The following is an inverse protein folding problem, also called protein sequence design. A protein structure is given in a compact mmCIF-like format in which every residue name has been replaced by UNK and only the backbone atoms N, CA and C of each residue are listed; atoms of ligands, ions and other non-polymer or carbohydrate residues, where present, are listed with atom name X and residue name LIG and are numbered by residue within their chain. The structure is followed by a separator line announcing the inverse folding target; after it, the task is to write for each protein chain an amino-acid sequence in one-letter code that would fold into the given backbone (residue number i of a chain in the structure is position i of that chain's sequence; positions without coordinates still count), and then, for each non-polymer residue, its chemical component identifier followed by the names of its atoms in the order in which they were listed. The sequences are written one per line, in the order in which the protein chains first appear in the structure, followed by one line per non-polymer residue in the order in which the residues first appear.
data_IF_420309176641
#
_entry.id   IF_420309176641
#
_cell.length_a   1.000
_cell.length_b   1.000
_cell.length_c   1.000
_cell.angle_alpha   90.00
_cell.angle_beta   90.00
_cell.angle_gamma   90.00
#
_symmetry.space_group_name_H-M   'P 1'
#
loop_
_entity.id
_entity.type
_entity.pdbx_description
1 polymer ?
#
# COMPACT_ATOMS: atom_id res chain seq x y z
N UNK A 1 44.44 -64.72 1.68
CA UNK A 1 43.74 -64.13 1.16
C UNK A 1 42.31 -63.58 1.56
N UNK A 2 41.47 -64.72 2.59
CA UNK A 2 40.60 -64.32 3.07
C UNK A 2 40.84 -62.56 4.30
N UNK A 3 41.71 -62.30 4.81
CA UNK A 3 41.74 -61.32 5.18
C UNK A 3 41.98 -59.82 4.15
N UNK A 4 42.70 -59.83 2.73
CA UNK A 4 42.65 -58.95 1.67
C UNK A 4 41.06 -58.87 1.19
N UNK A 5 40.35 -60.03 1.56
CA UNK A 5 39.22 -59.77 0.95
C UNK A 5 37.84 -59.05 1.65
N UNK A 6 38.17 -59.65 3.15
CA UNK A 6 37.60 -58.40 3.92
C UNK A 6 37.85 -57.04 4.22
N UNK A 7 38.88 -56.62 4.12
CA UNK A 7 39.54 -55.50 3.77
C UNK A 7 38.83 -54.82 2.69
N UNK A 8 38.69 -55.55 1.60
CA UNK A 8 38.15 -54.77 0.68
C UNK A 8 36.41 -54.45 0.65
N UNK A 9 35.91 -55.58 1.51
CA UNK A 9 34.67 -55.75 1.94
C UNK A 9 34.04 -54.15 2.57
N UNK A 10 35.01 -54.09 3.78
CA UNK A 10 34.92 -53.07 4.53
C UNK A 10 34.79 -51.64 4.08
N UNK A 11 36.08 -51.41 2.92
CA UNK A 11 36.07 -50.30 2.27
C UNK A 11 35.16 -49.82 1.42
N UNK A 12 34.53 -51.04 0.68
CA UNK A 12 33.28 -51.02 0.38
C UNK A 12 32.11 -50.94 0.59
N UNK A 13 31.60 -51.34 1.80
CA UNK A 13 30.50 -50.46 2.52
C UNK A 13 30.67 -49.43 3.08
N UNK A 14 31.73 -48.80 3.99
CA UNK A 14 32.33 -47.55 3.92
C UNK A 14 31.94 -45.98 2.43
N UNK A 15 32.83 -46.59 1.26
CA UNK A 15 32.49 -46.08 0.94
C UNK A 15 31.02 -46.09 -0.01
N UNK A 16 30.09 -47.23 -0.14
CA UNK A 16 28.86 -47.11 -0.28
C UNK A 16 28.06 -46.19 0.38
N UNK A 17 28.44 -46.06 2.08
CA UNK A 17 27.51 -45.60 2.93
C UNK A 17 27.89 -44.19 2.89
N UNK A 18 29.42 -43.38 2.22
CA UNK A 18 29.54 -41.86 2.38
C UNK A 18 28.49 -41.68 1.13
N UNK A 19 28.59 -42.29 0.06
CA UNK A 19 27.59 -42.06 -1.29
C UNK A 19 26.51 -42.22 -1.08
N UNK A 20 25.77 -42.87 -0.22
CA UNK A 20 24.22 -43.07 0.27
C UNK A 20 23.80 -41.60 1.25
N UNK A 21 25.19 -41.31 2.31
CA UNK A 21 24.66 -39.93 3.25
C UNK A 21 24.80 -38.81 2.36
N UNK A 22 25.65 -38.75 1.33
CA UNK A 22 25.85 -37.50 0.45
C UNK A 22 24.64 -37.28 -0.48
N UNK A 23 24.15 -38.44 -0.73
CA UNK A 23 23.23 -38.39 -1.71
C UNK A 23 21.23 -37.94 -1.48
N UNK A 24 21.53 -38.71 0.04
CA UNK A 24 20.71 -38.06 0.92
C UNK A 24 20.52 -36.84 1.08
N UNK A 25 21.48 -36.21 1.36
CA UNK A 25 22.00 -34.63 2.12
C UNK A 25 21.94 -34.02 0.58
N UNK A 26 22.36 -34.26 -0.38
CA UNK A 26 21.71 -34.03 -1.83
C UNK A 26 20.02 -33.58 -2.18
N UNK A 27 19.73 -34.64 -1.63
CA UNK A 27 17.96 -35.05 -2.33
C UNK A 27 17.72 -33.93 -1.35
N UNK A 28 17.52 -34.42 0.06
CA UNK A 28 16.84 -33.39 1.11
C UNK A 28 17.40 -32.22 0.79
N UNK A 29 18.20 -31.34 0.70
CA UNK A 29 18.70 -30.01 0.14
C UNK A 29 18.20 -29.48 -1.38
N UNK A 30 18.03 -30.43 -2.63
CA UNK A 30 17.26 -30.58 -3.36
C UNK A 30 15.52 -30.07 -3.42
N UNK A 31 15.03 -30.91 -2.26
CA UNK A 31 13.84 -31.00 -2.14
C UNK A 31 13.31 -29.47 -1.66
N UNK A 32 14.39 -29.51 -0.41
CA UNK A 32 14.27 -28.00 0.45
C UNK A 32 14.25 -26.86 -0.23
N UNK A 33 15.00 -26.58 -1.27
CA UNK A 33 15.56 -25.63 -2.06
C UNK A 33 14.22 -25.13 -3.21
N UNK A 34 13.75 -26.35 -3.73
CA UNK A 34 12.64 -26.22 -4.67
C UNK A 34 11.45 -25.32 -3.89
N UNK A 35 11.49 -25.89 -3.05
CA UNK A 35 9.97 -25.10 -2.07
C UNK A 35 10.10 -23.96 -1.68
N UNK A 36 11.29 -23.86 -1.02
CA UNK A 36 12.56 -22.34 -0.93
C UNK A 36 12.04 -21.09 -1.99
N UNK A 37 12.89 -22.06 -2.91
CA UNK A 37 12.54 -21.24 -4.44
C UNK A 37 11.27 -20.80 -5.08
N UNK A 38 10.37 -21.87 -5.16
CA UNK A 38 9.14 -21.71 -5.58
C UNK A 38 8.61 -20.50 -4.25
N UNK A 39 8.34 -20.59 -3.34
CA UNK A 39 8.16 -19.31 -2.24
C UNK A 39 8.77 -17.73 -2.79
N UNK A 40 10.29 -18.11 -2.60
CA UNK A 40 11.23 -16.80 -3.10
C UNK A 40 10.52 -16.52 -4.16
N UNK A 41 10.45 -16.97 -5.54
CA UNK A 41 9.72 -16.85 -6.05
C UNK A 41 8.24 -15.70 -6.30
N UNK A 42 7.67 -16.28 -5.68
CA UNK A 42 6.30 -15.73 -5.52
C UNK A 42 6.52 -14.65 -4.13
N UNK A 43 7.31 -14.44 -3.46
CA UNK A 43 7.57 -12.95 -2.58
C UNK A 43 8.35 -12.08 -3.89
N UNK A 44 8.56 -12.38 -4.87
CA UNK A 44 9.71 -11.63 -6.16
C UNK A 44 8.42 -11.37 -6.81
N UNK A 45 7.62 -11.84 -7.22
CA UNK A 45 6.83 -11.56 -8.14
C UNK A 45 5.40 -10.73 -7.20
N UNK A 46 5.52 -10.78 -5.96
CA UNK A 46 4.36 -10.54 -5.35
C UNK A 46 5.09 -8.93 -4.98
N UNK A 47 6.34 -8.34 -4.44
CA UNK A 47 6.79 -7.61 -4.63
C UNK A 47 6.97 -6.48 -5.97
N UNK A 48 7.34 -7.22 -7.03
CA UNK A 48 7.08 -6.28 -8.18
C UNK A 48 6.06 -5.75 -8.40
N UNK A 49 4.61 -6.42 -8.34
CA UNK A 49 3.47 -6.13 -8.20
C UNK A 49 3.25 -4.74 -7.21
N UNK A 50 4.00 -5.18 -6.06
CA UNK A 50 3.66 -4.08 -4.96
C UNK A 50 4.33 -2.66 -5.03
N UNK A 51 5.74 -2.86 -6.21
CA UNK A 51 6.48 -1.81 -6.35
C UNK A 51 5.60 -1.09 -7.53
N UNK A 52 4.46 -1.50 -8.19
CA UNK A 52 3.68 -0.82 -9.35
C UNK A 52 2.53 -0.25 -8.52
N UNK A 53 1.70 -1.14 -7.56
CA UNK A 53 0.66 -0.74 -6.83
C UNK A 53 0.88 0.63 -5.94
N UNK A 54 2.28 1.08 -5.51
CA UNK A 54 2.39 1.80 -5.18
C UNK A 54 3.28 2.86 -5.46
N UNK A 55 3.34 2.98 -6.71
CA UNK A 55 3.58 4.11 -7.58
C UNK A 55 2.41 4.65 -8.92
N UNK A 56 1.38 3.59 -8.59
CA UNK A 56 0.01 3.85 -9.85
C UNK A 56 0.06 4.87 -9.80
N UNK A 57 -0.12 5.41 -8.72
CA UNK A 57 -0.74 6.91 -8.58
C UNK A 57 0.40 8.17 -9.34
N UNK A 58 1.36 7.58 -9.00
CA UNK A 58 2.07 8.87 -9.76
C UNK A 58 2.45 8.63 -11.38
N UNK A 59 2.36 7.61 -11.92
CA UNK A 59 2.36 7.37 -13.03
C UNK A 59 1.54 8.17 -14.54
N UNK A 60 1.72 8.69 -15.06
CA UNK A 60 1.07 10.07 -15.77
C UNK A 60 -0.30 8.68 -16.65
N UNK A 61 0.81 7.78 -17.39
CA UNK A 61 0.00 6.82 -18.03
C UNK A 61 -1.43 6.26 -17.35
N UNK A 62 -1.25 5.84 -16.37
CA UNK A 62 -1.47 5.11 -15.15
C UNK A 62 -3.15 5.67 -15.21
N UNK A 63 -4.49 4.84 -15.14
CA UNK A 63 -5.65 5.51 -14.87
C UNK A 63 -6.03 5.69 -13.65
N UNK A 64 -4.99 5.08 -12.70
CA UNK A 64 -4.86 6.05 -10.83
C UNK A 64 -4.38 6.95 -11.02
N UNK A 65 -4.01 8.00 -12.07
CA UNK A 65 -3.22 8.43 -11.85
C UNK A 65 -3.62 10.09 -11.18
N UNK A 66 -3.17 10.67 -10.12
CA UNK A 66 -3.65 11.55 -8.85
C UNK A 66 -4.21 12.56 -9.60
N UNK A 67 -4.01 13.24 -10.80
CA UNK A 67 -4.33 14.40 -11.29
C UNK A 67 -5.69 14.26 -11.58
N UNK A 68 -5.87 12.96 -12.45
CA UNK A 68 -7.77 12.43 -12.73
C UNK A 68 -8.50 11.98 -11.69
N UNK A 69 -7.90 12.62 -10.65
CA UNK A 69 -9.22 12.45 -9.85
C UNK A 69 -9.73 13.55 -8.77
N UNK A 70 -10.79 13.64 -9.01
CA UNK A 70 -11.72 15.00 -8.03
C UNK A 70 -12.30 14.23 -7.02
N UNK A 71 -11.72 14.20 -5.93
CA UNK A 71 -12.15 13.83 -4.68
C UNK A 71 -12.85 15.16 -4.09
N UNK A 72 -12.77 16.29 -4.10
CA UNK A 72 -12.85 17.29 -3.82
C UNK A 72 -14.34 17.43 -4.17
N UNK A 73 -14.73 17.69 -5.59
CA UNK A 73 -15.91 17.70 -6.11
C UNK A 73 -16.58 16.71 -6.06
N UNK A 74 -16.44 14.89 -6.12
CA UNK A 74 -17.17 14.11 -5.53
C UNK A 74 -18.45 14.64 -4.05
N UNK A 75 -17.44 14.96 -2.99
CA UNK A 75 -17.24 15.14 -1.79
C UNK A 75 -18.48 16.41 -1.57
N UNK A 76 -18.53 17.28 -2.34
CA UNK A 76 -18.76 18.56 -2.38
C UNK A 76 -20.60 18.68 -3.48
N UNK A 77 -20.39 17.18 -4.20
CA UNK A 77 -21.42 17.39 -5.20
C UNK A 77 -22.60 16.23 -4.42
N UNK A 78 -22.03 15.46 -3.51
CA UNK A 78 -22.98 14.77 -2.65
C UNK A 78 -23.11 15.84 -1.83
N UNK A 79 -23.42 16.10 -1.31
CA UNK A 79 -23.38 17.14 -0.04
C UNK A 79 -24.15 18.70 -0.88
N UNK A 80 -23.60 19.14 -1.87
CA UNK A 80 -24.48 20.16 -2.35
C UNK A 80 -26.02 19.53 -2.95
N UNK A 81 -25.95 18.73 -3.65
CA UNK A 81 -27.72 17.71 -3.93
C UNK A 81 -28.37 17.52 -2.54
N UNK A 82 -27.91 16.97 -1.32
CA UNK A 82 -28.74 16.75 -0.38
C UNK A 82 -29.09 18.33 0.70
N UNK A 83 -27.88 20.08 0.57
CA UNK A 83 -28.71 20.90 1.07
C UNK A 83 -29.10 22.16 0.05
N UNK A 84 -29.15 21.56 -0.97
CA UNK A 84 -30.13 23.09 -2.17
C UNK A 84 -31.60 23.08 -1.57
N UNK A 85 -31.91 22.30 -1.36
CA UNK A 85 -33.63 22.44 -1.37
C UNK A 85 -34.04 22.68 0.14
N UNK A 86 -33.12 22.81 1.25
CA UNK A 86 -32.84 23.00 2.44
C UNK A 86 -32.06 24.72 2.68
N UNK A 87 -31.71 24.97 1.86
CA UNK A 87 -31.15 26.18 2.03
C UNK A 87 -31.59 27.66 3.10
N UNK A 88 -32.71 27.12 2.90
CA UNK A 88 -33.23 28.68 3.66
C UNK A 88 -33.68 28.15 5.77
N UNK A 89 -33.70 26.95 5.74
CA UNK A 89 -33.48 26.28 7.01
C UNK A 89 -32.27 25.93 7.13
N UNK A 90 -31.44 25.53 6.70
CA UNK A 90 -30.36 25.46 7.46
C UNK A 90 -29.56 26.74 7.75
N UNK A 91 -30.08 28.01 6.95
CA UNK A 91 -29.45 29.45 7.13
C UNK A 91 -30.20 29.80 8.59
N UNK A 92 -31.49 29.53 8.34
CA UNK A 92 -32.34 29.70 9.80
C UNK A 92 -31.94 29.27 11.23
N UNK A 93 -32.25 27.77 11.00
CA UNK A 93 -31.86 26.86 12.06
C UNK A 93 -30.05 26.95 12.90
N UNK A 94 -29.31 27.50 11.71
CA UNK A 94 -27.98 26.80 11.73
C UNK A 94 -27.56 25.21 12.03
N UNK A 95 -28.75 24.43 11.41
CA UNK A 95 -28.40 23.02 11.51
C UNK A 95 -28.71 22.60 9.91
N UNK A 96 -27.25 21.35 10.25
CA UNK A 96 -26.81 20.55 8.99
C UNK A 96 -27.51 19.24 8.76
N UNK A 97 -27.70 18.74 7.56
CA UNK A 97 -28.04 17.16 7.69
C UNK A 97 -26.91 16.17 8.07
N UNK A 98 -26.96 15.37 8.58
CA UNK A 98 -25.92 14.75 9.68
C UNK A 98 -25.34 13.47 7.81
N UNK A 99 -23.91 13.54 8.61
CA UNK A 99 -23.01 12.83 7.64
C UNK A 99 -23.01 13.10 5.99
N UNK A 100 -21.67 12.89 5.56
CA UNK A 100 -20.96 13.70 4.46
C UNK A 100 -20.13 12.30 3.86
N UNK A 101 -20.45 12.01 2.91
CA UNK A 101 -19.75 10.73 2.20
C UNK A 101 -18.68 11.25 1.91
N UNK A 102 -17.47 10.58 2.63
CA UNK A 102 -16.15 10.58 2.21
C UNK A 102 -15.57 10.21 0.62
N UNK A 103 -14.92 10.81 0.39
CA UNK A 103 -14.20 10.88 -1.58
C UNK A 103 -13.87 8.88 -0.89
N UNK A 104 -14.06 8.14 -2.35
CA UNK A 104 -13.92 7.21 -2.96
C UNK A 104 -12.59 6.67 -2.87
N UNK A 105 -11.20 7.32 -2.65
CA UNK A 105 -10.15 7.34 -2.43
C UNK A 105 -9.95 7.13 -1.30
N UNK A 106 -10.90 6.98 -0.44
CA UNK A 106 -10.67 6.79 1.57
C UNK A 106 -10.66 4.84 1.26
N UNK A 107 -11.73 4.59 0.52
CA UNK A 107 -11.97 3.11 0.37
C UNK A 107 -11.53 1.92 -0.20
N UNK A 108 -10.40 2.85 -1.58
CA UNK A 108 -9.15 2.63 -2.12
C UNK A 108 -7.90 2.35 -1.02
N UNK A 109 -7.89 3.48 -0.53
CA UNK A 109 -6.43 3.06 0.13
C UNK A 109 -6.68 2.36 1.69
N UNK A 110 -8.00 2.08 2.12
CA UNK A 110 -8.00 1.19 3.23
C UNK A 110 -8.35 -0.21 2.51
N UNK A 111 -9.04 -0.65 1.74
CA UNK A 111 -8.99 -1.85 1.26
C UNK A 111 -7.81 -2.21 0.85
N UNK A 112 -6.48 -1.40 0.10
CA UNK A 112 -4.68 -1.39 0.12
C UNK A 112 -4.38 -2.13 1.21
N UNK A 113 -4.58 -1.04 2.37
CA UNK A 113 -3.93 -1.46 3.38
C UNK A 113 -4.23 -2.49 4.04
N UNK A 114 -5.26 -3.06 4.16
CA UNK A 114 -6.05 -4.49 4.86
C UNK A 114 -5.16 -5.44 4.10
N UNK A 115 -5.12 -5.51 2.21
CA UNK A 115 -4.85 -6.35 1.31
C UNK A 115 -3.00 -6.63 1.86
N UNK A 116 -2.30 -5.38 2.39
CA UNK A 116 -0.73 -5.47 2.58
C UNK A 116 -0.77 -5.90 4.10
N UNK A 117 -1.39 -5.53 4.87
CA UNK A 117 -1.58 -6.02 6.35
C UNK A 117 -1.32 -7.77 6.53
N UNK A 118 -2.19 -8.20 5.57
CA UNK A 118 -2.41 -9.50 5.70
C UNK A 118 -1.53 -10.32 4.31
N UNK A 119 -1.10 -9.55 3.91
CA UNK A 119 -0.04 -10.27 3.02
C UNK A 119 1.13 -11.14 3.42
N UNK A 120 0.99 -12.47 3.23
CA UNK A 120 2.30 -13.41 3.42
C UNK A 120 3.32 -13.33 2.75
N UNK A 121 3.48 -12.83 1.38
CA UNK A 121 4.73 -12.51 0.45
C UNK A 121 4.98 -11.13 0.83
N UNK A 122 4.93 -10.75 1.32
CA UNK A 122 5.66 -9.44 1.60
C UNK A 122 6.29 -9.41 2.34
N UNK A 123 7.66 -9.44 2.43
CA UNK A 123 8.85 -9.21 4.02
C UNK A 123 8.35 -8.18 4.77
N UNK A 124 8.63 -8.74 6.12
CA UNK A 124 8.20 -7.57 7.46
C UNK A 124 8.56 -6.44 7.15
N UNK A 125 9.40 -6.22 6.64
CA UNK A 125 10.44 -4.44 6.41
C UNK A 125 9.76 -3.76 5.77
N UNK A 126 8.95 -4.48 5.13
CA UNK A 126 8.61 -3.76 3.67
C UNK A 126 6.96 -3.52 4.01
N UNK A 127 6.41 -4.39 4.68
CA UNK A 127 5.28 -4.25 4.83
C UNK A 127 4.83 -3.36 6.25
N UNK A 128 5.97 -3.14 6.72
CA UNK A 128 6.01 -2.05 8.10
C UNK A 128 5.85 -1.00 7.38
N UNK A 129 6.51 -0.37 6.40
CA UNK A 129 6.84 0.19 5.76
C UNK A 129 5.61 1.07 5.01
N UNK A 130 4.89 0.37 3.85
CA UNK A 130 4.29 0.57 3.21
C UNK A 130 2.58 0.69 4.20
N UNK A 131 2.46 -0.32 5.02
CA UNK A 131 1.61 -0.02 5.82
C UNK A 131 1.84 1.11 6.81
N UNK A 132 2.93 1.86 7.36
CA UNK A 132 3.08 3.19 8.29
C UNK A 132 2.35 4.16 7.01
N UNK A 133 3.05 4.29 5.83
CA UNK A 133 2.71 5.49 4.74
C UNK A 133 1.16 5.21 4.71
N UNK A 134 0.49 4.21 4.19
CA UNK A 134 -0.74 4.13 4.17
C UNK A 134 -1.16 4.54 5.05
N UNK A 135 -1.24 4.25 6.45
CA UNK A 135 -1.86 4.52 7.45
C UNK A 135 -1.90 6.08 7.87
N UNK A 136 -0.82 6.51 7.78
CA UNK A 136 -0.21 7.96 8.18
C UNK A 136 -0.91 8.45 7.01
N UNK A 137 -0.85 8.77 5.88
CA UNK A 137 -1.96 9.22 4.82
C UNK A 137 -3.40 8.98 4.79
N UNK A 138 -4.08 8.34 5.36
CA UNK A 138 -5.40 7.88 5.35
C UNK A 138 -6.11 8.39 6.72
N UNK A 139 -5.38 8.37 7.94
CA UNK A 139 -5.17 9.45 8.34
C UNK A 139 -5.63 11.14 8.47
N UNK A 140 -4.58 11.11 7.89
CA UNK A 140 -3.78 12.73 7.80
C UNK A 140 -5.03 13.11 6.42
N UNK A 141 -5.17 12.45 5.40
CA UNK A 141 -6.37 13.11 4.61
C UNK A 141 -7.69 12.54 5.49
N UNK A 142 -7.78 12.08 6.35
CA UNK A 142 -9.27 11.76 6.82
C UNK A 142 -9.74 13.39 7.56
N UNK A 143 -8.49 13.78 8.65
CA UNK A 143 -8.57 15.01 9.65
C UNK A 143 -8.81 16.14 8.22
N UNK A 144 -7.74 16.14 7.13
CA UNK A 144 -7.97 17.75 6.45
C UNK A 144 -9.33 17.65 6.04
N UNK A 145 -10.38 16.50 5.37
CA UNK A 145 -10.93 16.30 4.80
C UNK A 145 -12.71 16.90 5.83
N UNK A 146 -12.21 16.44 6.88
CA UNK A 146 -13.36 16.65 8.50
C UNK A 146 -12.95 17.97 8.92
N UNK A 147 -12.52 18.35 8.70
CA UNK A 147 -11.83 19.75 9.49
C UNK A 147 -12.03 20.68 8.25
N UNK A 148 -11.85 20.57 6.67
CA UNK A 148 -12.34 21.43 5.71
C UNK A 148 -13.72 21.60 5.79
N UNK A 149 -14.61 20.32 5.48
CA UNK A 149 -15.89 20.24 5.56
C UNK A 149 -16.71 20.60 6.85
N UNK A 150 -16.42 20.51 7.95
CA UNK A 150 -16.77 21.55 8.98
C UNK A 150 -16.91 23.15 9.12
N UNK A 151 -15.64 22.93 8.35
CA UNK A 151 -15.47 24.78 7.94
C UNK A 151 -16.44 25.21 7.29
N UNK A 152 -16.45 24.56 6.19
CA UNK A 152 -17.21 24.50 4.64
C UNK A 152 -19.00 25.00 5.21
N UNK A 153 -19.49 23.94 6.25
CA UNK A 153 -20.64 23.87 6.42
C UNK A 153 -21.09 24.53 7.34
N UNK A 154 -19.93 25.08 8.63
CA UNK A 154 -20.11 26.70 9.15
C UNK A 154 -20.30 27.80 8.19
N UNK A 155 -19.68 27.83 6.95
CA UNK A 155 -19.87 28.78 5.95
C UNK A 155 -21.16 29.14 5.80
N UNK A 156 -21.66 27.75 5.04
CA UNK A 156 -22.96 27.76 4.61
C UNK A 156 -24.02 27.89 5.57
N UNK A 157 -23.77 27.21 6.73
CA UNK A 157 -25.15 27.92 7.92
C UNK A 157 -24.85 29.70 7.94
N UNK A 158 -23.79 30.17 7.96
CA UNK A 158 -23.85 31.54 8.25
C UNK A 158 -23.96 32.17 6.95
N UNK A 159 -25.13 31.39 5.28
CA UNK A 159 -25.19 32.31 4.39
C UNK A 159 -23.86 32.53 3.64
N UNK A 160 -22.96 32.21 3.63
CA UNK A 160 -21.42 32.06 2.90
C UNK A 160 -21.76 30.76 1.63
N UNK A 161 -21.30 31.39 0.74
CA UNK A 161 -20.25 29.86 -0.38
C UNK A 161 -21.96 29.72 -1.30
N UNK A 162 -23.19 29.68 -1.21
CA UNK A 162 -24.24 29.73 -1.99
C UNK A 162 -24.32 30.06 -2.98
N UNK A 163 -23.71 31.28 -3.49
CA UNK A 163 -23.51 31.68 -4.94
C UNK A 163 -22.61 31.35 -5.77
N UNK A 164 -21.71 30.26 -5.01
CA UNK A 164 -20.72 30.24 -5.62
C UNK A 164 -20.59 28.13 -5.81
N UNK A 165 -21.60 27.55 -4.98
CA UNK A 165 -21.37 26.17 -5.10
C UNK A 165 -20.79 25.59 -6.17
N UNK A 166 -21.20 25.92 -7.50
CA UNK A 166 -20.40 24.76 -8.33
C UNK A 166 -18.72 25.01 -8.32
N UNK A 167 -18.01 26.05 -7.89
CA UNK A 167 -16.69 26.15 -8.40
C UNK A 167 -16.36 26.11 -6.76
N UNK A 168 -16.82 25.78 -5.69
CA UNK A 168 -16.40 25.68 -4.18
C UNK A 168 -15.83 24.75 -4.10
N UNK A 169 -15.81 23.45 -4.48
CA UNK A 169 -14.27 22.05 -5.06
C UNK A 169 -13.14 22.82 -5.68
N UNK A 170 -12.80 24.02 -5.96
CA UNK A 170 -12.01 23.93 -6.22
C UNK A 170 -10.74 24.54 -5.23
N UNK A 171 -11.08 25.64 -4.05
CA UNK A 171 -10.48 26.18 -3.12
C UNK A 171 -10.72 25.35 -2.23
N UNK A 172 -12.00 24.32 -1.90
CA UNK A 172 -11.97 23.18 -0.76
C UNK A 172 -10.60 22.32 -1.46
N UNK A 173 -10.43 21.91 -2.56
CA UNK A 173 -9.52 21.15 -3.10
C UNK A 173 -7.84 22.03 -2.20
N UNK A 174 -8.05 23.04 -2.89
CA UNK A 174 -6.68 23.69 -2.09
C UNK A 174 -6.33 23.82 -1.02
N UNK A 175 -7.39 23.47 -0.12
CA UNK A 175 -7.54 23.68 1.28
C UNK A 175 -6.94 22.40 2.22
N UNK A 176 -7.48 21.57 1.56
CA UNK A 176 -6.93 20.25 1.81
C UNK A 176 -5.52 19.95 1.09
N UNK A 177 -5.54 20.31 -0.31
CA UNK A 177 -3.79 20.05 -0.45
C UNK A 177 -2.44 20.77 0.49
N UNK A 178 -3.30 21.88 1.18
CA UNK A 178 -2.28 22.56 2.21
C UNK A 178 -1.62 21.89 3.29
N UNK A 179 -3.19 21.54 4.01
CA UNK A 179 -2.96 20.75 5.20
C UNK A 179 -2.34 19.22 5.02
N UNK A 180 -2.58 18.41 3.97
CA UNK A 180 -2.05 17.54 3.22
C UNK A 180 -0.23 17.79 3.18
N UNK A 181 0.15 19.02 2.56
CA UNK A 181 1.42 19.01 2.45
C UNK A 181 1.93 19.37 3.77
N UNK A 182 1.40 20.01 4.79
CA UNK A 182 1.59 20.63 6.17
C UNK A 182 1.94 19.04 6.93
N UNK A 183 1.52 18.34 6.57
CA UNK A 183 1.41 17.29 7.66
C UNK A 183 2.44 15.83 6.64
N UNK A 184 2.65 16.25 6.13
CA UNK A 184 3.80 15.48 5.61
C UNK A 184 3.30 14.44 4.67
N UNK A 185 2.35 14.36 3.78
CA UNK A 185 1.54 14.01 2.81
C UNK A 185 1.07 14.26 1.62
N UNK A 186 1.66 15.38 1.15
CA UNK A 186 1.60 16.21 0.01
C UNK A 186 1.64 15.22 -1.08
N UNK A 187 1.84 15.26 -2.62
CA UNK A 187 1.59 14.45 -3.10
C UNK A 187 2.85 14.42 -3.32
N UNK A 188 4.05 15.10 -3.68
CA UNK A 188 5.32 14.97 -3.99
C UNK A 188 5.93 14.23 -2.79
N UNK A 189 5.35 14.33 -1.55
CA UNK A 189 6.15 13.87 -0.67
C UNK A 189 5.48 12.15 -0.61
N UNK A 190 4.25 11.99 -0.81
CA UNK A 190 3.86 10.55 -1.22
C UNK A 190 4.88 10.06 -2.50
N UNK A 191 4.89 10.50 -3.62
CA UNK A 191 5.37 10.17 -4.38
C UNK A 191 7.17 9.51 -3.83
N UNK A 192 8.19 10.99 -3.33
CA UNK A 192 9.04 10.07 -2.22
C UNK A 192 9.32 9.29 -1.46
N UNK A 193 8.33 9.02 -0.41
CA UNK A 193 7.97 7.93 0.11
C UNK A 193 7.62 6.59 -0.64
N UNK A 194 6.99 6.81 -1.73
CA UNK A 194 6.64 5.24 -3.21
C UNK A 194 8.33 5.16 -3.51
N UNK A 195 9.06 6.01 -3.70
CA UNK A 195 10.43 5.77 -4.38
C UNK A 195 11.33 4.98 -3.41
N UNK A 196 11.31 5.44 -1.77
CA UNK A 196 11.95 5.04 -0.86
C UNK A 196 11.11 3.15 -0.71
N UNK A 197 10.08 3.20 -0.52
CA UNK A 197 9.47 1.81 -0.67
C UNK A 197 9.96 0.87 -1.77
N UNK A 198 10.13 1.33 -2.75
CA UNK A 198 10.62 0.59 -4.41
C UNK A 198 12.21 0.67 -4.59
N UNK A 199 12.87 1.23 -3.80
CA UNK A 199 14.65 1.26 -3.34
C UNK A 199 14.66 0.26 -2.54
N UNK A 200 13.77 0.29 -1.49
CA UNK A 200 13.74 -1.00 -0.42
C UNK A 200 13.48 -2.49 -1.59
N UNK A 201 12.64 -2.66 -1.90
CA UNK A 201 12.27 -3.33 -2.61
C UNK A 201 13.49 -4.10 -3.71
N UNK A 202 13.81 -2.99 -4.22
CA UNK A 202 15.02 -3.28 -5.27
C UNK A 202 16.13 -4.12 -4.38
N UNK A 203 16.40 -3.20 -3.10
CA UNK A 203 17.54 -3.76 -2.33
C UNK A 203 17.36 -5.25 -1.89
N UNK A 204 15.83 -5.45 -1.84
CA UNK A 204 15.39 -6.95 -1.47
C UNK A 204 16.09 -7.52 -2.35
N UNK A 205 15.52 -7.48 -3.63
CA UNK A 205 16.06 -8.40 -4.91
C UNK A 205 17.92 -8.75 -5.15
N UNK A 206 18.41 -8.02 -5.03
CA UNK A 206 19.71 -7.69 -4.93
C UNK A 206 20.48 -8.36 -3.68
N UNK A 207 19.55 -8.44 -2.68
CA UNK A 207 20.40 -8.82 -1.02
C UNK A 207 20.22 -10.43 -1.74
N UNK A 208 19.01 -10.87 -2.57
CA UNK A 208 19.37 -12.44 -2.60
C UNK A 208 20.32 -13.13 -3.53
N UNK A 209 20.82 -14.11 -2.63
CA UNK A 209 22.22 -15.13 -2.93
C UNK A 209 21.33 -16.48 -2.79
N UNK A 210 21.09 -17.19 -4.49
CA UNK A 210 20.80 -18.11 -4.44
C UNK A 210 21.79 -19.55 -4.21
N UNK A 211 22.77 -19.23 -3.75
CA UNK A 211 23.73 -20.03 -3.31
C UNK A 211 23.83 -19.97 -1.23
N UNK A 212 23.73 -19.20 -1.04
CA UNK A 212 23.20 -18.97 0.49
C UNK A 212 21.95 -19.28 0.57
N UNK A 213 21.38 -20.92 1.17
CA UNK A 213 19.80 -21.10 1.73
C UNK A 213 20.45 -20.65 2.51
N UNK A 214 19.02 -19.82 2.67
CA UNK A 214 18.20 -18.92 3.97
C UNK A 214 18.75 -20.03 5.77
#
# INVERSE_FOLDING_TARGET
MDIVVKIFQVMFYITGSVIAVLTYIKAKNGLLNSVNTEYQKKVMDRLSILAKEVYDEFDRTSDKFWAKEDQAKEVLHDLHEKIIPYKHEIITKKEMPPGVRLPSKFQELDVFLNEIKSDPFVPRKIREKVVSLLEKRTKTMFSAYMQELDAYKDGLKNGKYWDTLETNHHWFHNKINDRLYQEGCGISQNEEAAHEIRDEIQGYFESFDPIKGS
#
